data_IF_779914455568
#
_entry.id   IF_779914455568
#
_cell.length_a   1.000
_cell.length_b   1.000
_cell.length_c   1.000
_cell.angle_alpha   90.00
_cell.angle_beta   90.00
_cell.angle_gamma   90.00
#
_symmetry.space_group_name_H-M   'P 1'
#
loop_
_entity.id
_entity.type
_entity.pdbx_description
1 polymer ?
#
# COMPACT_ATOMS: atom_id res chain seq x y z
N UNK A 1 17.05 12.92 -5.96
CA UNK A 1 17.40 12.14 -7.01
C UNK A 1 16.94 13.15 -8.35
N UNK A 2 17.86 12.80 -9.60
CA UNK A 2 16.91 13.98 -10.63
C UNK A 2 15.68 13.14 -10.98
N UNK A 3 14.68 14.11 -11.57
CA UNK A 3 13.68 13.40 -12.28
C UNK A 3 13.67 12.68 -13.52
N UNK A 4 14.76 12.39 -14.01
CA UNK A 4 14.90 11.85 -15.57
C UNK A 4 15.96 10.43 -15.21
N UNK A 5 16.53 10.06 -13.89
CA UNK A 5 16.96 9.23 -13.46
C UNK A 5 16.59 8.13 -14.00
N UNK A 6 17.41 7.04 -14.55
CA UNK A 6 16.72 5.90 -15.35
C UNK A 6 16.54 4.93 -14.38
N UNK A 7 16.59 5.04 -12.96
CA UNK A 7 16.68 3.92 -12.12
C UNK A 7 15.38 4.13 -11.50
N UNK A 8 14.50 5.46 -11.73
CA UNK A 8 13.17 5.31 -11.31
C UNK A 8 12.12 4.78 -12.33
N UNK A 9 11.32 4.15 -12.02
CA UNK A 9 10.18 3.70 -12.92
C UNK A 9 8.98 4.32 -13.33
N UNK A 10 8.88 3.96 -14.37
CA UNK A 10 8.04 4.89 -15.20
C UNK A 10 6.47 5.11 -14.70
N UNK A 11 6.14 3.92 -14.60
CA UNK A 11 4.45 3.78 -14.10
C UNK A 11 4.80 4.35 -12.21
N UNK A 12 5.63 4.12 -11.56
CA UNK A 12 5.86 4.67 -10.40
C UNK A 12 5.37 6.21 -10.84
N UNK A 13 6.52 7.19 -11.09
CA UNK A 13 6.61 8.58 -11.70
C UNK A 13 5.14 8.96 -12.29
N UNK A 14 4.19 8.28 -13.36
CA UNK A 14 3.06 8.89 -13.42
C UNK A 14 1.38 8.20 -11.83
N UNK A 15 2.08 7.52 -11.52
CA UNK A 15 1.77 7.32 -10.20
C UNK A 15 1.67 8.04 -9.11
N UNK A 16 2.98 8.92 -8.91
CA UNK A 16 3.09 9.62 -7.60
C UNK A 16 2.38 11.15 -8.09
N UNK A 17 3.04 11.40 -9.19
CA UNK A 17 2.86 12.69 -10.33
C UNK A 17 0.91 13.00 -10.84
N UNK A 18 0.20 11.40 -10.76
CA UNK A 18 -1.08 11.86 -10.43
C UNK A 18 -2.06 12.13 -9.41
N UNK A 19 -1.44 11.31 -8.40
CA UNK A 19 -1.72 11.22 -7.04
C UNK A 19 -1.70 12.76 -6.49
N UNK A 20 -0.36 13.43 -6.47
CA UNK A 20 0.06 14.99 -6.31
C UNK A 20 -0.59 15.87 -6.84
N UNK A 21 -1.42 15.80 -8.32
CA UNK A 21 -2.48 16.63 -8.93
C UNK A 21 -3.67 16.47 -7.93
N UNK A 22 -4.12 15.28 -7.58
CA UNK A 22 -5.43 14.85 -6.97
C UNK A 22 -5.69 15.40 -5.34
N UNK A 23 -4.06 15.83 -4.60
CA UNK A 23 -4.20 15.77 -3.63
C UNK A 23 -4.49 14.23 -2.99
N UNK A 24 -4.05 13.33 -3.23
CA UNK A 24 -4.67 12.17 -2.77
C UNK A 24 -2.72 11.52 -2.20
N UNK A 25 -3.45 10.52 -1.56
CA UNK A 25 -2.28 9.31 -1.42
C UNK A 25 -2.53 8.27 -1.14
N UNK A 26 -1.45 7.11 -0.99
CA UNK A 26 -1.24 6.12 -1.22
C UNK A 26 -0.66 5.29 0.06
N UNK A 27 -0.81 3.66 -0.26
CA UNK A 27 -0.39 2.88 0.70
C UNK A 27 -0.34 1.95 0.42
N UNK A 28 0.42 0.96 0.78
CA UNK A 28 0.91 -0.36 -0.07
C UNK A 28 0.60 -1.80 1.16
N UNK A 29 -0.09 -2.86 0.21
CA UNK A 29 -0.12 -4.11 1.09
C UNK A 29 0.01 -4.63 0.61
N UNK A 30 1.40 -5.50 0.49
CA UNK A 30 2.55 -6.29 0.24
C UNK A 30 2.37 -8.01 0.62
N UNK A 31 2.76 -8.77 -0.44
CA UNK A 31 3.35 -10.07 0.33
C UNK A 31 4.58 -10.68 -0.40
N UNK A 32 4.27 -11.52 -1.53
CA UNK A 32 5.19 -11.65 -2.85
C UNK A 32 5.92 -10.76 -2.67
N UNK A 33 5.94 -9.65 -2.95
CA UNK A 33 7.13 -8.33 -3.15
C UNK A 33 7.34 -7.99 -2.31
N UNK A 34 7.17 -8.36 -0.83
CA UNK A 34 8.04 -7.96 -0.10
C UNK A 34 8.23 -6.22 0.40
N UNK A 35 7.86 -5.53 -0.19
CA UNK A 35 8.03 -4.16 0.07
C UNK A 35 8.73 -3.36 -0.88
N UNK A 36 9.12 -4.29 -2.04
CA UNK A 36 9.17 -3.80 -3.50
C UNK A 36 8.43 -2.66 -4.14
N UNK A 37 7.00 -2.80 -4.06
CA UNK A 37 6.15 -1.96 -4.40
C UNK A 37 6.57 -0.06 -3.75
N UNK A 38 6.52 -0.71 -2.17
CA UNK A 38 6.66 0.17 -1.59
C UNK A 38 8.29 1.24 -2.17
N UNK A 39 8.69 0.37 -2.50
CA UNK A 39 10.17 0.65 -2.34
C UNK A 39 10.26 1.88 -3.75
N UNK A 40 9.54 1.24 -4.88
CA UNK A 40 9.63 1.39 -5.74
C UNK A 40 9.24 3.31 -6.01
N UNK A 41 7.62 3.17 -5.58
CA UNK A 41 7.04 4.12 -5.17
C UNK A 41 8.23 5.38 -4.45
N UNK A 42 8.74 4.93 -3.60
CA UNK A 42 9.75 5.63 -2.61
C UNK A 42 11.10 5.98 -3.17
N UNK A 43 11.16 5.58 -3.92
CA UNK A 43 12.53 6.15 -5.23
C UNK A 43 11.90 7.18 -6.43
N UNK A 44 10.81 7.40 -6.42
CA UNK A 44 10.10 8.28 -7.25
C UNK A 44 10.32 10.10 -6.41
N UNK A 45 11.54 11.40 -7.16
CA UNK A 45 10.62 12.39 -6.72
C UNK A 45 9.79 13.21 -6.26
N UNK A 46 9.68 13.61 -4.73
CA UNK A 46 8.27 14.10 -4.08
C UNK A 46 7.38 13.12 -3.85
N UNK A 47 7.87 11.70 -3.96
CA UNK A 47 6.54 10.37 -3.05
C UNK A 47 6.78 10.55 -1.73
N UNK A 48 7.63 11.54 -1.00
CA UNK A 48 7.15 12.03 0.40
C UNK A 48 5.51 12.25 0.82
N UNK A 49 5.28 13.10 -0.29
CA UNK A 49 4.06 13.63 0.00
C UNK A 49 3.01 12.56 -0.22
N UNK A 50 2.92 11.91 -1.38
CA UNK A 50 2.07 11.03 -1.04
C UNK A 50 2.28 9.42 -1.12
N UNK A 51 3.07 8.82 -0.22
CA UNK A 51 3.07 7.82 0.01
C UNK A 51 3.36 7.69 1.50
N UNK A 52 2.25 6.85 1.83
CA UNK A 52 1.68 6.95 3.42
C UNK A 52 2.69 6.22 4.31
N UNK A 53 3.18 4.79 3.43
CA UNK A 53 3.63 3.72 4.53
C UNK A 53 3.02 2.28 3.52
N UNK A 54 3.27 1.28 3.87
CA UNK A 54 2.86 0.08 3.66
C UNK A 54 2.79 -1.25 4.33
N UNK A 55 2.05 -2.46 4.25
CA UNK A 55 2.58 -3.27 5.21
C UNK A 55 2.92 -4.39 4.38
N UNK A 56 3.51 -5.29 5.06
CA UNK A 56 4.64 -6.39 4.28
C UNK A 56 3.62 -8.08 4.64
N UNK A 57 2.85 -8.53 4.64
CA UNK A 57 2.14 -9.61 5.38
C UNK A 57 2.55 -11.22 4.52
N UNK A 58 4.02 -11.12 4.36
CA UNK A 58 4.37 -11.70 3.82
C UNK A 58 3.30 -13.49 4.42
N UNK A 59 3.33 -13.97 5.31
CA UNK A 59 2.71 -15.59 5.94
C UNK A 59 1.10 -15.21 6.25
N UNK A 60 0.33 -16.49 5.95
CA UNK A 60 -1.15 -16.53 6.31
C UNK A 60 -0.82 -15.94 7.74
N UNK A 61 -0.44 -16.30 9.16
CA UNK A 61 -1.09 -15.78 10.15
C UNK A 61 -0.79 -14.30 9.90
N UNK A 62 0.34 -13.21 9.53
CA UNK A 62 0.16 -11.39 9.28
C UNK A 62 -1.31 -11.51 8.18
N UNK A 63 -1.42 -12.22 7.16
CA UNK A 63 -2.81 -11.51 6.64
C UNK A 63 -3.83 -11.57 6.95
N UNK A 64 -3.88 -12.54 8.38
CA UNK A 64 -5.24 -12.47 9.23
C UNK A 64 -4.95 -11.20 10.72
N UNK A 65 -3.88 -11.16 11.19
CA UNK A 65 -3.60 -10.57 12.23
C UNK A 65 -3.36 -9.02 11.90
N UNK A 66 -2.37 -8.74 10.76
CA UNK A 66 -2.51 -7.52 10.27
C UNK A 66 -2.84 -6.73 8.85
N UNK A 67 -3.61 -7.65 8.16
CA UNK A 67 -4.31 -7.35 7.05
C UNK A 67 -5.92 -7.51 7.45
N UNK A 68 -6.26 -8.40 8.58
CA UNK A 68 -7.67 -8.60 8.68
C UNK A 68 -8.15 -9.13 7.75
N UNK A 69 -7.52 -10.29 6.96
CA UNK A 69 -7.92 -11.11 5.87
C UNK A 69 -8.62 -11.82 6.87
N UNK A 70 -9.85 -12.47 6.44
CA UNK A 70 -10.85 -13.59 7.15
C UNK A 70 -10.07 -15.46 7.00
N UNK A 71 -10.00 -15.45 8.12
CA UNK A 71 -9.62 -17.15 8.07
C UNK A 71 -9.55 -18.28 7.27
N UNK A 72 -11.20 -17.92 7.49
CA UNK A 72 -11.63 -18.82 6.70
C UNK A 72 -11.79 -18.75 4.96
N UNK A 73 -11.66 -17.64 4.73
CA UNK A 73 -11.32 -17.25 3.44
C UNK A 73 -9.94 -18.19 2.94
N UNK A 74 -8.89 -17.61 3.93
CA UNK A 74 -7.29 -18.23 3.79
C UNK A 74 -7.60 -20.12 3.46
N UNK A 75 -8.57 -20.41 4.13
CA UNK A 75 -8.37 -22.12 4.16
C UNK A 75 -9.74 -22.94 3.24
N UNK A 76 -10.28 -21.37 2.19
CA UNK A 76 -11.22 -22.09 1.08
C UNK A 76 -10.69 -21.80 -0.04
N UNK A 77 -9.04 -20.94 -0.11
CA UNK A 77 -8.79 -20.36 -1.59
C UNK A 77 -7.69 -20.34 -1.33
N UNK A 78 -6.79 -20.29 -0.23
CA UNK A 78 -5.35 -19.96 -0.12
C UNK A 78 -4.28 -18.74 -0.01
N UNK A 79 -3.59 -18.52 0.85
CA UNK A 79 -2.90 -16.77 0.52
C UNK A 79 -2.48 -16.19 -0.73
N UNK A 80 -2.63 -17.27 -1.89
CA UNK A 80 -2.02 -16.88 -3.21
C UNK A 80 -3.26 -16.83 -4.14
N UNK A 81 -4.40 -15.97 -3.76
CA UNK A 81 -5.72 -15.89 -4.50
C UNK A 81 -6.24 -14.57 -5.04
N UNK A 82 -7.50 -14.46 -5.99
CA UNK A 82 -7.42 -13.18 -6.48
C UNK A 82 -8.24 -13.25 -4.76
N UNK A 83 -9.41 -13.79 -4.36
CA UNK A 83 -10.40 -13.37 -3.34
C UNK A 83 -9.67 -12.93 -2.49
N UNK A 84 -8.68 -13.46 -2.30
CA UNK A 84 -7.28 -13.11 -0.82
C UNK A 84 -7.18 -11.83 -0.99
N UNK A 85 -6.55 -11.47 -1.91
CA UNK A 85 -6.10 -9.92 -2.78
C UNK A 85 -7.00 -8.94 -2.57
N UNK A 86 -8.24 -9.08 -3.29
CA UNK A 86 -9.47 -8.19 -3.00
C UNK A 86 -10.03 -7.93 -1.77
N UNK A 87 -9.58 -9.33 -0.64
CA UNK A 87 -10.42 -8.92 0.60
C UNK A 87 -9.10 -8.22 1.76
N UNK A 88 -7.93 -8.24 1.31
CA UNK A 88 -7.05 -7.39 1.75
C UNK A 88 -6.67 -6.28 1.85
N UNK A 89 -6.63 -5.18 0.88
CA UNK A 89 -6.71 -3.96 0.95
C UNK A 89 -8.19 -3.37 1.50
N UNK A 90 -9.25 -4.27 1.81
CA UNK A 90 -10.56 -3.55 1.99
C UNK A 90 -10.70 -3.98 3.61
N UNK A 91 -9.88 -4.82 4.40
CA UNK A 91 -10.07 -5.36 5.67
C UNK A 91 -8.86 -4.36 6.42
N UNK A 92 -8.10 -3.65 5.43
CA UNK A 92 -6.83 -2.45 5.88
C UNK A 92 -7.72 -1.50 6.17
N UNK A 93 -8.50 -1.00 4.86
CA UNK A 93 -8.67 0.64 5.00
C UNK A 93 -9.48 0.86 6.65
N UNK A 94 -10.21 0.09 7.38
CA UNK A 94 -10.76 0.27 8.70
C UNK A 94 -9.78 0.32 9.41
N UNK A 95 -9.06 -0.63 9.79
CA UNK A 95 -7.96 -0.46 10.86
C UNK A 95 -7.01 0.57 10.47
N UNK A 96 -6.18 0.97 9.74
CA UNK A 96 -5.34 1.77 9.30
C UNK A 96 -5.54 2.95 9.00
N UNK A 97 -6.81 3.21 8.63
CA UNK A 97 -6.89 4.98 9.43
C UNK A 97 -6.97 5.04 10.29
N UNK A 98 -6.98 4.26 11.07
CA UNK A 98 -6.94 5.13 12.59
C UNK A 98 -5.70 5.18 12.77
N UNK A 99 -4.47 3.84 12.82
CA UNK A 99 -3.08 3.79 12.45
C UNK A 99 -2.09 4.80 12.11
N UNK A 100 -2.86 5.45 10.96
CA UNK A 100 -1.86 5.79 9.81
C UNK A 100 -2.37 7.91 10.44
N UNK A 101 -3.54 8.44 11.30
CA UNK A 101 -4.48 9.22 12.13
C UNK A 101 -3.26 9.14 13.13
N UNK A 102 -3.06 7.69 13.46
CA UNK A 102 -1.91 8.59 15.21
C UNK A 102 -0.39 8.77 14.58
N UNK A 103 -0.43 8.07 13.32
CA UNK A 103 1.35 8.28 13.49
C UNK A 103 1.33 9.85 12.40
N UNK A 104 0.26 10.02 11.48
CA UNK A 104 0.47 11.28 10.82
C UNK A 104 -0.52 12.91 10.65
N UNK A 105 -1.21 12.67 11.93
CA UNK A 105 -1.84 13.87 12.43
C UNK A 105 -2.87 13.91 11.24
N UNK A 106 -4.27 14.76 11.63
CA UNK A 106 -5.04 14.46 10.55
C UNK A 106 -5.38 15.28 8.67
N UNK A 107 -4.50 14.14 8.41
CA UNK A 107 -4.74 14.24 6.65
C UNK A 107 -6.26 14.21 5.89
N UNK A 108 -6.92 15.37 5.37
CA UNK A 108 -7.96 15.39 5.43
C UNK A 108 -7.92 14.74 3.78
N UNK A 109 -6.86 14.06 3.63
CA UNK A 109 -6.86 13.48 1.93
C UNK A 109 -7.41 11.90 2.11
N UNK A 110 -8.05 11.76 0.96
CA UNK A 110 -8.19 10.08 0.84
C UNK A 110 -6.69 9.44 0.45
N UNK A 111 -7.05 8.34 1.19
CA UNK A 111 -5.94 7.04 0.70
C UNK A 111 -6.30 6.14 0.01
N UNK A 112 -5.43 6.18 -1.29
CA UNK A 112 -5.91 4.75 -2.05
C UNK A 112 -4.89 3.50 -1.68
N UNK A 113 -5.26 2.16 -1.20
CA UNK A 113 -4.88 0.93 -1.19
C UNK A 113 -3.94 0.60 -2.36
N UNK A 114 -3.16 0.08 -2.52
CA UNK A 114 -2.51 -1.08 -3.79
C UNK A 114 -2.05 -2.29 -3.08
#
# INVERSE_FOLDING_TARGET
MPADDPLVDDNARGLVSALTERGQTVATAESLTAGLLAATLAGVPGASMVLRGGLITYTVETKITLAGVPAELLEQVGPVAAPTARAWPRAHSMRTSEHLRAIGGASSRETTWL
#
